data_IF_896648823509
#
_entry.id   IF_896648823509
#
_cell.length_a   1.000
_cell.length_b   1.000
_cell.length_c   1.000
_cell.angle_alpha   90.00
_cell.angle_beta   90.00
_cell.angle_gamma   90.00
#
_symmetry.space_group_name_H-M   'P 1'
#
loop_
_entity.id
_entity.type
_entity.pdbx_description
1 polymer ?
#
# COMPACT_ATOMS: atom_id res chain seq x y z
N UNK A 1 -21.38 -6.30 11.90
CA UNK A 1 -21.55 -4.91 10.62
C UNK A 1 -20.53 -3.99 10.52
N UNK A 2 -19.26 -4.16 9.70
CA UNK A 2 -18.77 -3.53 9.77
C UNK A 2 -19.13 -2.64 8.90
N UNK A 3 -19.21 -0.72 8.91
CA UNK A 3 -19.67 -0.14 7.67
C UNK A 3 -18.82 0.27 6.44
N UNK A 4 -19.07 -0.29 5.11
CA UNK A 4 -17.95 0.23 4.37
C UNK A 4 -18.13 1.99 3.93
N UNK A 5 -17.24 3.05 4.37
CA UNK A 5 -17.59 3.70 4.07
C UNK A 5 -16.90 4.31 2.89
N UNK A 6 -17.77 4.59 2.09
CA UNK A 6 -17.44 4.59 0.28
C UNK A 6 -17.78 6.18 0.09
N UNK A 7 -16.53 6.85 0.20
CA UNK A 7 -16.67 8.57 -0.20
C UNK A 7 -16.87 8.76 -1.79
N UNK A 8 -17.60 9.00 -2.25
CA UNK A 8 -17.87 9.46 -3.63
C UNK A 8 -17.23 10.12 -4.11
N UNK A 9 -15.95 10.77 -4.22
CA UNK A 9 -15.45 11.64 -4.86
C UNK A 9 -15.34 11.59 -6.41
N UNK A 10 -16.61 12.25 -7.17
CA UNK A 10 -16.81 12.40 -8.25
C UNK A 10 -15.06 13.02 -9.29
N UNK A 11 -14.82 12.06 -9.87
CA UNK A 11 -14.31 11.87 -11.68
C UNK A 11 -13.73 10.56 -11.38
N UNK A 12 -13.78 9.39 -10.97
CA UNK A 12 -13.41 7.85 -10.86
C UNK A 12 -13.55 7.75 -12.30
N UNK A 13 -12.43 7.02 -12.82
CA UNK A 13 -12.82 6.02 -14.23
C UNK A 13 -13.75 4.71 -13.87
N UNK A 14 -15.11 4.75 -14.43
CA UNK A 14 -15.58 4.03 -14.04
C UNK A 14 -15.49 2.61 -14.58
N UNK A 15 -14.71 1.65 -14.44
CA UNK A 15 -14.30 0.26 -14.39
C UNK A 15 -13.53 -0.77 -13.85
N UNK A 16 -13.26 -1.63 -13.78
CA UNK A 16 -12.02 -2.51 -12.79
C UNK A 16 -10.85 -1.81 -13.50
N UNK A 17 -10.17 -1.62 -11.99
CA UNK A 17 -8.75 -1.21 -11.84
C UNK A 17 -7.80 -1.97 -12.82
N UNK A 18 -6.92 -2.01 -13.42
CA UNK A 18 -6.16 -2.23 -14.52
C UNK A 18 -4.51 -3.16 -13.96
N UNK A 19 -4.78 -2.89 -12.35
CA UNK A 19 -3.30 -3.66 -11.39
C UNK A 19 -4.15 -2.95 -9.82
N UNK A 20 -3.59 -4.26 -8.96
CA UNK A 20 -3.74 -3.88 -7.64
C UNK A 20 -2.08 -3.97 -7.08
N UNK A 21 -1.80 -3.09 -6.70
CA UNK A 21 -0.51 -3.07 -5.45
C UNK A 21 -0.47 -2.87 -4.57
N UNK A 22 0.02 -3.97 -3.72
CA UNK A 22 0.04 -4.01 -2.01
C UNK A 22 1.26 -3.21 -1.70
N UNK A 23 1.34 -2.83 -0.75
CA UNK A 23 2.29 -2.73 -0.01
C UNK A 23 2.94 -3.61 0.90
N UNK A 24 3.64 -4.05 1.61
CA UNK A 24 4.52 -5.53 2.06
C UNK A 24 4.48 -5.48 3.43
N UNK A 25 5.19 -4.83 4.40
CA UNK A 25 5.56 -5.31 5.73
C UNK A 25 4.08 -4.11 6.47
N UNK A 26 3.44 -5.07 7.17
CA UNK A 26 2.31 -4.26 8.24
C UNK A 26 0.83 -4.46 7.28
N UNK A 27 1.02 -4.65 5.86
CA UNK A 27 -0.06 -4.83 4.97
C UNK A 27 -0.59 -6.51 4.50
N UNK A 28 0.26 -7.07 4.03
CA UNK A 28 0.52 -8.44 3.44
C UNK A 28 1.14 -9.48 4.30
N UNK A 29 2.03 -8.73 5.53
CA UNK A 29 3.52 -9.40 6.16
C UNK A 29 2.84 -8.49 7.57
N UNK A 30 2.61 -9.64 8.64
CA UNK A 30 2.12 -9.00 9.98
C UNK A 30 4.14 -8.95 10.73
N UNK A 31 4.36 -7.17 10.58
CA UNK A 31 5.26 -6.98 11.37
C UNK A 31 5.76 -6.72 12.83
N UNK A 32 4.19 -7.32 13.76
CA UNK A 32 4.45 -7.33 15.30
C UNK A 32 4.33 -9.20 15.58
N UNK A 33 4.50 -10.08 14.58
CA UNK A 33 4.81 -11.33 15.00
C UNK A 33 6.15 -11.78 15.44
N UNK A 34 6.99 -10.33 15.63
CA UNK A 34 8.26 -10.59 15.98
C UNK A 34 8.24 -10.50 17.31
N UNK A 35 7.40 -9.83 18.28
CA UNK A 35 6.65 -10.05 19.49
C UNK A 35 6.91 -10.94 20.38
N UNK A 36 6.73 -12.20 19.84
CA UNK A 36 6.56 -13.13 20.68
C UNK A 36 8.32 -13.61 20.65
N UNK A 37 9.36 -13.96 20.01
CA UNK A 37 10.62 -13.79 19.90
C UNK A 37 11.44 -12.92 20.66
N UNK A 38 10.73 -11.27 20.48
CA UNK A 38 11.22 -10.69 21.37
C UNK A 38 11.21 -10.51 23.10
N UNK A 39 9.86 -11.01 23.15
CA UNK A 39 9.64 -11.54 24.48
C UNK A 39 10.22 -12.53 24.95
N UNK A 40 10.26 -13.45 24.68
CA UNK A 40 11.14 -14.27 25.00
C UNK A 40 12.94 -13.97 25.35
N UNK A 41 13.22 -13.00 24.42
CA UNK A 41 14.67 -12.45 24.81
C UNK A 41 14.56 -11.57 25.64
N UNK A 42 13.67 -10.95 25.79
CA UNK A 42 13.42 -9.46 26.77
C UNK A 42 11.70 -9.35 27.37
N UNK A 43 12.01 -10.51 28.17
CA UNK A 43 10.42 -10.31 29.21
C UNK A 43 10.44 -9.50 29.52
N UNK A 44 9.09 -8.53 29.55
CA UNK A 44 8.02 -7.82 29.98
C UNK A 44 8.25 -6.15 28.60
N UNK A 45 9.19 -6.93 27.65
CA UNK A 45 9.46 -5.62 26.90
C UNK A 45 9.21 -5.82 25.08
N UNK A 46 8.43 -7.72 24.70
CA UNK A 46 8.57 -7.32 23.57
C UNK A 46 7.84 -6.60 22.52
N UNK A 47 6.46 -6.21 23.13
CA UNK A 47 5.71 -5.12 22.99
C UNK A 47 6.21 -4.08 22.20
N UNK A 48 6.54 -3.27 23.69
CA UNK A 48 7.52 -1.98 23.58
C UNK A 48 8.21 -1.67 22.56
N UNK A 49 9.38 -3.10 23.00
CA UNK A 49 10.70 -3.29 21.61
C UNK A 49 9.96 -3.26 20.11
N UNK A 50 9.19 -3.53 20.00
CA UNK A 50 8.51 -4.07 18.62
C UNK A 50 8.39 -2.50 18.15
N UNK A 51 7.16 -2.04 18.71
CA UNK A 51 6.64 -1.05 18.12
C UNK A 51 7.60 0.49 17.97
N UNK A 52 8.50 0.29 19.12
CA UNK A 52 9.42 1.78 19.12
C UNK A 52 10.81 0.90 17.90
N UNK A 53 11.09 -0.40 17.58
CA UNK A 53 11.89 -0.98 16.84
C UNK A 53 10.94 -0.37 15.07
N UNK A 54 9.83 -0.87 14.85
CA UNK A 54 8.84 -0.64 13.36
C UNK A 54 8.67 1.07 13.59
N UNK A 55 8.72 2.07 14.70
CA UNK A 55 8.37 3.56 14.56
C UNK A 55 9.89 4.33 14.23
N UNK A 56 10.92 3.27 14.11
CA UNK A 56 12.45 4.08 14.25
C UNK A 56 12.65 3.65 12.75
N UNK A 57 12.24 2.37 12.33
CA UNK A 57 12.42 1.70 10.77
C UNK A 57 11.62 2.78 9.87
N UNK A 58 10.45 3.26 10.04
CA UNK A 58 9.88 4.10 8.79
C UNK A 58 10.80 5.64 9.02
N UNK A 59 10.75 6.00 10.70
CA UNK A 59 11.57 7.41 10.70
C UNK A 59 12.53 7.70 9.65
N UNK A 60 13.69 6.45 10.37
CA UNK A 60 14.69 6.54 9.65
C UNK A 60 14.53 6.60 7.95
N UNK A 61 14.12 5.38 7.29
CA UNK A 61 13.65 5.86 6.03
C UNK A 61 13.25 7.19 5.36
N UNK A 62 12.39 7.76 5.65
CA UNK A 62 11.57 9.05 5.38
C UNK A 62 12.88 9.95 6.04
N UNK A 63 13.35 10.42 6.76
CA UNK A 63 14.45 10.89 7.50
C UNK A 63 15.58 11.13 5.70
N UNK A 64 16.11 9.96 5.73
CA UNK A 64 17.40 9.21 4.69
C UNK A 64 16.74 9.92 3.23
N UNK A 65 15.91 9.78 2.91
CA UNK A 65 15.02 10.23 1.45
C UNK A 65 15.22 11.92 1.33
N UNK A 66 14.39 12.92 2.92
CA UNK A 66 13.99 13.96 2.79
C UNK A 66 15.55 14.62 3.08
N UNK A 67 16.60 13.89 3.59
CA UNK A 67 17.88 14.79 3.97
C UNK A 67 18.51 14.51 2.73
N UNK A 68 18.33 14.00 1.64
CA UNK A 68 19.01 13.77 -0.21
C UNK A 68 18.27 13.37 -1.05
N UNK A 69 17.84 13.92 -1.49
CA UNK A 69 16.31 13.59 -2.76
C UNK A 69 17.33 12.70 -3.89
N UNK A 70 18.47 13.13 -4.08
CA UNK A 70 19.67 12.46 -4.48
C UNK A 70 19.95 10.77 -4.59
N UNK A 71 19.81 10.73 -3.17
CA UNK A 71 20.16 9.17 -3.12
C UNK A 71 21.09 8.78 -2.08
N UNK A 72 21.80 10.10 -2.12
CA UNK A 72 23.12 9.64 -1.24
C UNK A 72 23.19 9.09 -0.13
N UNK A 73 22.17 9.88 0.32
CA UNK A 73 21.82 9.00 1.65
C UNK A 73 21.24 7.53 2.11
N UNK A 74 20.78 7.11 0.80
CA UNK A 74 20.08 5.60 0.97
C UNK A 74 20.57 4.56 1.42
N UNK A 75 20.42 3.85 2.09
CA UNK A 75 21.06 2.57 3.21
C UNK A 75 19.99 1.49 2.63
N UNK A 76 20.30 0.59 2.51
CA UNK A 76 19.58 -0.79 2.40
C UNK A 76 18.20 -0.80 3.42
N UNK A 77 17.27 -1.71 3.76
CA UNK A 77 16.31 -1.86 4.41
C UNK A 77 16.50 -2.50 5.34
N UNK A 78 17.29 -3.61 5.03
CA UNK A 78 17.67 -4.74 5.98
C UNK A 78 18.88 -3.74 7.19
N UNK A 79 19.56 -2.94 6.43
CA UNK A 79 20.35 -2.26 7.23
C UNK A 79 19.66 -1.49 8.47
N UNK A 80 18.72 -0.49 7.35
CA UNK A 80 18.06 0.43 9.04
C UNK A 80 17.20 -0.27 9.65
N UNK A 81 16.94 -1.74 8.96
CA UNK A 81 16.15 -2.89 10.19
C UNK A 81 16.74 -2.72 11.37
N UNK A 82 18.22 -3.06 11.16
CA UNK A 82 19.07 -3.21 12.34
C UNK A 82 19.45 -1.95 13.38
N UNK A 83 19.90 -0.95 12.48
CA UNK A 83 19.73 0.40 13.24
C UNK A 83 18.94 0.81 13.91
N UNK A 84 17.63 0.56 13.53
CA UNK A 84 16.58 0.66 13.92
C UNK A 84 16.31 -0.04 15.90
N UNK A 85 16.71 -1.17 15.50
CA UNK A 85 16.63 -2.26 16.28
C UNK A 85 17.21 -2.04 17.64
N UNK A 86 18.58 -1.77 17.17
CA UNK A 86 19.67 -0.95 18.01
C UNK A 86 19.34 -0.08 19.03
N UNK A 87 18.79 1.23 18.52
CA UNK A 87 18.17 2.02 18.76
C UNK A 87 17.02 1.92 19.82
N UNK A 88 16.00 1.05 19.36
CA UNK A 88 15.09 0.42 20.06
C UNK A 88 15.36 -0.04 21.45
N UNK A 89 16.27 -1.21 21.13
CA UNK A 89 16.83 -1.23 22.55
C UNK A 89 17.51 -0.72 23.43
N UNK A 90 18.24 -0.10 23.03
CA UNK A 90 19.33 0.96 23.57
C UNK A 90 18.15 2.13 24.73
N UNK A 91 17.25 2.52 23.96
CA UNK A 91 16.06 3.56 24.21
C UNK A 91 14.99 3.15 25.87
N UNK A 92 15.22 1.45 25.42
CA UNK A 92 14.71 0.45 26.67
C UNK A 92 15.73 0.21 27.68
N UNK A 93 16.68 0.34 27.59
CA UNK A 93 17.53 0.08 28.40
C UNK A 93 18.06 -1.03 28.14
N UNK A 94 17.81 -2.32 26.87
CA UNK A 94 18.29 -3.20 26.89
C UNK A 94 19.73 -3.58 26.20
N UNK A 95 20.54 -2.48 25.72
CA UNK A 95 21.58 -2.53 24.69
C UNK A 95 22.49 -3.53 25.00
N UNK A 96 22.61 -3.96 26.14
CA UNK A 96 23.40 -4.98 26.69
C UNK A 96 23.27 -6.32 26.63
N UNK A 97 21.61 -6.47 27.16
CA UNK A 97 21.18 -7.49 26.52
C UNK A 97 20.47 -8.11 25.39
N UNK A 98 20.87 -7.37 24.01
CA UNK A 98 20.51 -7.20 22.48
C UNK A 98 22.60 -7.55 22.43
N UNK A 99 22.61 -9.12 22.14
CA UNK A 99 23.87 -9.59 22.10
C UNK A 99 23.77 -10.05 20.21
N UNK A 100 24.61 -10.27 19.61
CA UNK A 100 25.03 -10.31 18.52
C UNK A 100 23.82 -12.02 18.02
N UNK A 101 23.79 -12.77 19.29
CA UNK A 101 22.67 -14.14 18.48
C UNK A 101 21.66 -13.57 19.09
N UNK A 102 21.17 -12.26 19.61
CA UNK A 102 19.61 -11.99 20.21
C UNK A 102 19.51 -11.02 18.90
N UNK A 103 20.14 -9.95 18.29
CA UNK A 103 20.25 -9.30 17.16
C UNK A 103 20.01 -10.14 15.70
N UNK A 104 20.58 -11.17 15.67
CA UNK A 104 20.69 -12.11 14.75
C UNK A 104 19.29 -12.71 15.01
N UNK A 105 18.92 -13.52 15.43
CA UNK A 105 17.35 -14.13 16.07
C UNK A 105 16.28 -13.26 16.02
N UNK A 106 16.09 -11.94 15.94
CA UNK A 106 15.24 -10.91 15.52
C UNK A 106 15.34 -10.58 14.52
N UNK A 107 16.39 -10.49 13.58
CA UNK A 107 16.15 -10.23 12.35
C UNK A 107 16.05 -11.51 11.54
N UNK A 108 16.21 -12.57 11.77
CA UNK A 108 16.19 -13.97 10.96
C UNK A 108 14.40 -13.84 11.17
N UNK A 109 13.55 -13.55 12.14
CA UNK A 109 12.21 -13.95 12.63
C UNK A 109 11.84 -12.55 11.76
N UNK A 110 11.98 -11.25 11.64
CA UNK A 110 11.87 -10.23 11.00
C UNK A 110 12.08 -10.80 9.20
N UNK A 111 12.85 -11.34 8.98
CA UNK A 111 12.92 -11.94 7.73
C UNK A 111 11.88 -12.95 7.19
N UNK A 112 11.71 -13.64 8.03
CA UNK A 112 10.47 -14.44 7.97
C UNK A 112 9.29 -14.07 8.26
N UNK A 113 8.53 -13.04 8.38
CA UNK A 113 7.21 -12.53 9.10
C UNK A 113 6.02 -13.50 8.39
N UNK A 114 5.34 -13.74 9.40
CA UNK A 114 4.23 -14.33 8.64
C UNK A 114 3.33 -13.74 8.33
N UNK A 115 2.12 -13.96 7.30
CA UNK A 115 1.49 -13.25 6.31
C UNK A 115 0.17 -13.43 7.47
N UNK A 116 -0.54 -11.70 7.15
CA UNK A 116 -1.78 -12.07 7.63
C UNK A 116 -2.74 -13.13 7.29
N UNK A 117 -3.71 -13.64 7.98
CA UNK A 117 -4.42 -14.96 7.52
C UNK A 117 -5.70 -14.79 6.16
N UNK A 118 -5.79 -13.77 6.23
CA UNK A 118 -6.86 -13.46 5.30
C UNK A 118 -5.85 -12.80 3.88
N UNK A 119 -4.86 -13.07 3.97
CA UNK A 119 -4.25 -12.45 2.59
C UNK A 119 -3.81 -13.04 1.36
N UNK A 120 -4.05 -14.58 1.66
CA UNK A 120 -3.59 -15.61 0.10
C UNK A 120 -4.84 -15.85 -0.10
N UNK A 121 -6.37 -16.14 0.48
CA UNK A 121 -7.28 -16.28 -0.50
C UNK A 121 -7.94 -14.97 -0.93
N UNK A 122 -7.50 -14.10 -0.36
CA UNK A 122 -8.08 -12.76 -1.22
C UNK A 122 -6.99 -12.09 -2.35
N UNK A 123 -5.61 -12.53 -2.36
CA UNK A 123 -4.99 -12.65 -3.54
C UNK A 123 -5.47 -13.43 -4.67
N UNK A 124 -5.23 -14.29 -4.25
CA UNK A 124 -6.17 -15.81 -5.21
C UNK A 124 -7.77 -15.02 -6.21
N UNK A 125 -8.57 -14.66 -5.08
CA UNK A 125 -9.99 -14.27 -5.63
C UNK A 125 -9.56 -12.72 -6.10
N UNK A 126 -8.42 -11.68 -6.09
CA UNK A 126 -8.35 -11.18 -7.07
C UNK A 126 -7.86 -11.33 -8.51
N UNK A 127 -6.91 -12.61 -8.72
CA UNK A 127 -6.81 -13.11 -9.59
C UNK A 127 -7.59 -13.96 -10.27
N UNK A 128 -8.21 -14.54 -9.75
CA UNK A 128 -8.87 -15.85 -10.53
C UNK A 128 -10.63 -15.04 -10.71
N UNK A 129 -11.08 -14.45 -9.84
CA UNK A 129 -12.37 -13.51 -9.90
C UNK A 129 -12.10 -12.10 -10.46
N UNK A 130 -11.55 -11.92 -10.33
CA UNK A 130 -11.47 -10.22 -11.02
C UNK A 130 -10.38 -9.88 -12.19
N UNK A 131 -9.97 -11.09 -12.31
CA UNK A 131 -8.62 -10.96 -13.44
C UNK A 131 -7.83 -10.00 -13.09
N UNK A 132 -7.30 -9.78 -12.54
CA UNK A 132 -6.27 -8.41 -12.17
C UNK A 132 -5.24 -8.87 -11.72
N UNK A 133 -4.03 -8.03 -12.20
CA UNK A 133 -2.45 -8.08 -12.33
C UNK A 133 -2.21 -7.54 -10.59
N UNK A 134 -1.36 -8.25 -10.12
CA UNK A 134 -0.81 -8.10 -8.69
C UNK A 134 0.35 -7.56 -8.47
N UNK A 135 0.97 -6.96 -7.77
CA UNK A 135 2.07 -6.26 -7.43
C UNK A 135 2.46 -6.33 -5.79
N UNK A 136 4.05 -6.37 -5.56
CA UNK A 136 4.23 -5.64 -4.31
C UNK A 136 4.63 -4.43 -4.77
N UNK A 137 4.68 -3.37 -3.78
CA UNK A 137 5.60 -2.27 -3.83
C UNK A 137 5.94 -1.73 -2.68
N UNK A 138 7.00 -2.16 -1.64
CA UNK A 138 7.91 -2.02 -0.74
C UNK A 138 9.25 -1.18 -0.42
N UNK A 139 9.47 -0.86 0.94
CA UNK A 139 10.15 0.06 0.99
C UNK A 139 11.38 -1.14 1.24
N UNK A 140 10.70 -2.67 1.09
CA UNK A 140 11.68 -3.73 1.41
C UNK A 140 12.77 -4.01 0.39
N UNK A 141 14.28 -4.28 0.44
CA UNK A 141 15.06 -4.73 -0.35
C UNK A 141 14.90 -5.99 -0.90
N UNK A 142 15.34 -6.16 -1.97
CA UNK A 142 14.59 -7.56 -2.76
C UNK A 142 15.04 -8.71 -1.97
N UNK A 143 16.40 -9.04 -1.37
CA UNK A 143 16.48 -10.46 -0.97
C UNK A 143 15.18 -10.42 0.19
N UNK A 144 15.28 -9.67 1.14
CA UNK A 144 13.66 -9.46 2.31
C UNK A 144 12.61 -9.73 1.79
N UNK A 145 11.98 -9.44 0.68
CA UNK A 145 10.94 -10.00 -0.36
C UNK A 145 11.19 -11.06 -0.95
N UNK A 146 12.59 -11.45 -1.19
CA UNK A 146 12.03 -12.49 -2.12
C UNK A 146 11.62 -14.01 -0.59
N UNK A 147 12.13 -13.55 0.24
CA UNK A 147 12.06 -14.58 1.42
C UNK A 147 11.02 -14.13 1.99
N UNK A 148 10.01 -12.89 2.43
CA UNK A 148 8.94 -13.14 2.79
C UNK A 148 8.06 -13.63 2.20
N UNK A 149 8.20 -13.60 0.77
CA UNK A 149 6.85 -14.07 0.10
C UNK A 149 7.30 -15.37 -0.47
N UNK A 150 8.49 -16.23 -0.26
CA UNK A 150 8.60 -17.48 -0.69
C UNK A 150 7.97 -17.92 0.93
N UNK A 151 8.37 -17.47 2.14
CA UNK A 151 7.94 -18.23 3.50
C UNK A 151 6.45 -18.31 3.75
N UNK A 152 6.04 -16.87 3.26
CA UNK A 152 4.37 -16.90 3.00
C UNK A 152 3.83 -17.56 2.15
N UNK A 153 4.19 -18.39 1.11
CA UNK A 153 3.64 -19.13 0.44
C UNK A 153 2.72 -18.76 -1.00
N UNK A 154 3.45 -17.37 -1.23
CA UNK A 154 2.93 -16.41 -2.18
C UNK A 154 3.86 -16.43 -3.15
N UNK A 155 4.82 -17.19 -3.70
CA UNK A 155 5.58 -17.41 -5.01
C UNK A 155 4.33 -17.62 -5.67
N UNK A 156 4.33 -16.80 -7.38
CA UNK A 156 3.66 -17.02 -8.18
C UNK A 156 2.11 -16.36 -8.39
N UNK A 157 1.99 -15.22 -7.05
CA UNK A 157 0.85 -14.75 -6.97
C UNK A 157 1.68 -13.01 -7.68
N UNK A 158 2.31 -13.02 -6.95
CA UNK A 158 2.56 -10.95 -7.90
C UNK A 158 3.08 -11.07 -9.72
N UNK A 159 2.72 -10.60 -10.79
CA UNK A 159 3.10 -10.40 -11.36
C UNK A 159 4.56 -9.75 -11.38
N UNK A 160 4.54 -8.72 -10.70
CA UNK A 160 5.79 -7.89 -10.24
C UNK A 160 6.20 -7.98 -8.88
N UNK A 161 6.92 -7.62 -8.10
CA UNK A 161 8.11 -7.63 -6.77
C UNK A 161 8.40 -6.17 -6.86
N UNK A 162 8.64 -5.42 -6.24
CA UNK A 162 8.90 -3.93 -6.50
C UNK A 162 9.62 -3.58 -5.30
N UNK A 163 10.57 -3.10 -5.62
CA UNK A 163 11.88 -2.72 -4.63
C UNK A 163 12.39 -1.35 -4.43
N UNK A 164 11.95 -0.40 -3.77
CA UNK A 164 12.42 1.27 -3.40
C UNK A 164 13.82 1.21 -3.98
N UNK A 165 14.66 0.08 -3.41
CA UNK A 165 16.08 0.00 -3.88
C UNK A 165 16.76 0.89 -5.33
N UNK A 166 15.60 -0.10 -6.51
CA UNK A 166 15.78 0.51 -7.27
C UNK A 166 16.12 2.40 -7.97
N UNK A 167 15.11 3.37 -6.96
CA UNK A 167 14.90 3.98 -7.04
C UNK A 167 15.92 5.08 -6.28
N UNK A 168 16.67 4.36 -4.72
CA UNK A 168 17.23 4.92 -3.57
C UNK A 168 16.29 5.87 -2.62
N UNK A 169 15.40 5.62 -3.29
CA UNK A 169 14.34 6.85 -2.48
C UNK A 169 13.08 5.84 -1.41
N UNK A 170 12.91 5.93 -0.51
CA UNK A 170 11.91 5.43 0.27
C UNK A 170 10.34 6.20 -0.01
N UNK A 171 9.08 5.32 0.16
CA UNK A 171 7.80 5.94 -0.02
C UNK A 171 8.01 6.70 1.51
N UNK A 172 7.41 8.15 1.55
CA UNK A 172 6.67 8.52 0.34
C UNK A 172 6.59 9.11 -1.06
N UNK A 173 8.34 9.25 -1.27
CA UNK A 173 8.46 10.21 -2.53
C UNK A 173 8.01 9.21 -3.58
N UNK A 174 7.73 10.42 -4.89
CA UNK A 174 6.54 10.06 -5.73
C UNK A 174 7.40 8.74 -6.57
N UNK A 175 8.79 9.08 -6.92
CA UNK A 175 9.57 8.02 -7.34
C UNK A 175 9.58 6.44 -7.27
N UNK A 176 9.18 6.41 -5.99
CA UNK A 176 8.64 5.21 -5.08
C UNK A 176 7.46 4.29 -5.65
N UNK A 177 6.77 5.46 -5.85
CA UNK A 177 4.80 4.94 -6.48
C UNK A 177 5.21 4.67 -7.93
N UNK A 178 5.97 5.65 -8.90
CA UNK A 178 6.61 5.30 -10.01
C UNK A 178 7.10 4.49 -10.69
N UNK A 179 7.59 3.69 -10.03
CA UNK A 179 7.90 1.81 -10.01
C UNK A 179 6.82 1.21 -10.46
N UNK A 180 5.73 1.31 -9.62
CA UNK A 180 4.04 0.37 -9.94
C UNK A 180 3.63 0.62 -11.33
N UNK A 181 3.57 1.87 -11.99
CA UNK A 181 3.05 2.46 -12.42
C UNK A 181 4.19 1.85 -14.45
N UNK A 182 5.23 1.73 -14.09
CA UNK A 182 6.10 1.55 -14.95
C UNK A 182 5.90 0.29 -15.20
N UNK A 183 5.80 -0.81 -14.05
CA UNK A 183 5.81 -2.23 -14.25
C UNK A 183 4.70 -2.85 -15.37
N UNK A 184 3.60 -1.53 -14.85
CA UNK A 184 2.18 -2.39 -15.85
C UNK A 184 2.05 -1.77 -16.89
N UNK A 185 3.17 -0.55 -17.32
CA UNK A 185 3.22 0.02 -18.41
C UNK A 185 1.88 1.16 -18.63
N UNK A 186 1.37 1.40 -17.51
CA UNK A 186 0.53 2.42 -17.19
C UNK A 186 0.79 4.14 -17.19
N UNK A 187 0.42 4.63 -18.45
CA UNK A 187 0.94 6.36 -18.37
C UNK A 187 0.44 6.89 -16.58
N UNK A 188 1.27 8.06 -16.45
CA UNK A 188 1.14 9.03 -15.40
C UNK A 188 -0.33 10.22 -15.14
N UNK A 189 -1.22 9.72 -16.13
CA UNK A 189 -2.33 10.47 -16.69
C UNK A 189 -3.41 9.29 -15.97
N UNK A 190 -3.20 8.08 -16.22
CA UNK A 190 -3.64 7.05 -15.83
C UNK A 190 -3.93 6.04 -14.89
N UNK A 191 -2.81 6.94 -13.43
CA UNK A 191 -2.44 6.09 -12.39
C UNK A 191 -3.50 6.11 -11.27
N UNK A 192 -4.58 6.86 -11.47
CA UNK A 192 -6.34 6.81 -10.68
C UNK A 192 -6.68 5.33 -10.90
N UNK A 193 -6.27 4.13 -12.18
CA UNK A 193 -6.50 3.11 -12.31
C UNK A 193 -5.65 2.13 -12.41
N UNK A 194 -5.01 2.26 -10.80
CA UNK A 194 -4.75 1.11 -9.90
C UNK A 194 -4.96 1.78 -8.89
N UNK A 195 -5.27 0.58 -7.96
CA UNK A 195 -5.66 0.37 -6.69
C UNK A 195 -4.41 0.51 -6.14
N UNK A 196 -3.68 0.90 -4.72
CA UNK A 196 -2.88 0.64 -3.95
C UNK A 196 -3.48 0.58 -2.81
N UNK A 197 -2.88 -0.72 -2.36
CA UNK A 197 -3.56 -0.96 -0.82
C UNK A 197 -2.18 -1.42 0.28
N UNK A 198 -2.59 -0.33 1.35
CA UNK A 198 -1.74 -0.57 2.67
C UNK A 198 -2.50 -0.36 3.88
N UNK A 199 -2.01 -1.08 4.97
CA UNK A 199 -2.45 -0.95 6.35
C UNK A 199 -1.70 0.52 6.55
N UNK A 200 -0.75 0.79 6.31
CA UNK A 200 0.12 2.25 7.00
C UNK A 200 -0.76 3.75 6.74
N UNK A 201 -1.11 4.40 7.19
CA UNK A 201 -1.81 5.32 6.74
C UNK A 201 -1.19 6.70 5.84
N UNK A 202 -0.14 6.61 6.74
CA UNK A 202 0.72 7.65 5.75
C UNK A 202 1.13 7.33 4.33
N UNK A 203 1.50 5.87 3.93
CA UNK A 203 1.83 5.60 2.59
C UNK A 203 0.64 5.45 2.39
N UNK A 204 -0.25 5.15 2.04
CA UNK A 204 -2.01 5.43 1.87
C UNK A 204 -2.17 7.03 1.51
N UNK A 205 -1.88 7.53 2.46
CA UNK A 205 -1.75 9.47 1.88
C UNK A 205 -0.35 9.46 0.87
N UNK A 206 0.58 9.48 0.79
CA UNK A 206 1.41 9.02 0.10
C UNK A 206 1.25 8.53 -2.00
N UNK A 207 0.67 7.65 -1.34
CA UNK A 207 -0.06 7.41 -3.13
C UNK A 207 -1.12 7.44 -3.31
N UNK A 208 -2.13 8.49 -2.80
CA UNK A 208 -3.43 9.03 -2.76
C UNK A 208 -2.36 10.58 -3.75
N UNK A 209 -1.34 11.38 -3.00
CA UNK A 209 -0.96 12.27 -3.31
C UNK A 209 0.00 12.20 -4.64
N UNK A 210 0.30 10.92 -5.17
CA UNK A 210 0.69 10.10 -6.61
C UNK A 210 -0.05 10.19 -6.92
N UNK A 211 -1.63 9.81 -6.34
CA UNK A 211 -2.73 9.79 -7.87
C UNK A 211 -3.26 8.43 -7.89
N UNK A 212 -2.82 7.50 -7.04
CA UNK A 212 -3.80 6.22 -7.23
C UNK A 212 -4.74 6.42 -6.72
N UNK A 213 -5.44 5.06 -7.08
CA UNK A 213 -6.86 4.65 -6.20
C UNK A 213 -6.17 4.47 -4.73
N UNK A 214 -6.87 4.87 -3.72
CA UNK A 214 -6.04 3.89 -2.44
C UNK A 214 -7.61 3.23 -2.01
N UNK A 215 -6.83 1.97 -0.78
CA UNK A 215 -8.07 1.05 -0.13
C UNK A 215 -6.76 1.34 1.11
N UNK A 216 -7.42 2.16 2.09
CA UNK A 216 -6.59 1.46 3.17
C UNK A 216 -6.92 0.87 4.76
N UNK A 217 -6.13 -0.53 4.32
CA UNK A 217 -6.51 -1.69 5.17
C UNK A 217 -6.27 -1.54 7.05
N UNK A 218 -7.46 -1.07 7.47
CA UNK A 218 -7.53 -0.30 8.68
C UNK A 218 -7.49 -1.51 9.55
N UNK A 219 -6.64 -2.44 9.88
CA UNK A 219 -6.71 -3.89 10.69
C UNK A 219 -6.64 -3.58 12.55
N UNK A 220 -6.32 -2.34 12.75
CA UNK A 220 -6.20 -2.08 14.11
C UNK A 220 -7.19 -0.67 14.69
N UNK A 221 -8.26 -0.27 13.42
CA UNK A 221 -9.15 0.75 13.68
C UNK A 221 -8.82 2.02 14.50
N UNK A 222 -7.56 2.25 13.42
CA UNK A 222 -6.79 3.71 13.90
C UNK A 222 -7.29 4.84 13.70
N UNK A 223 -7.70 5.86 13.75
CA UNK A 223 -7.75 6.78 13.07
C UNK A 223 -6.88 7.55 11.86
N UNK A 224 -7.65 7.96 11.41
CA UNK A 224 -7.23 8.65 9.76
C UNK A 224 -5.82 9.69 10.37
N UNK A 225 -5.00 9.45 9.44
CA UNK A 225 -4.08 10.54 9.15
C UNK A 225 -4.34 11.66 8.86
N UNK A 226 -4.03 13.20 9.47
CA UNK A 226 -4.35 14.51 9.54
C UNK A 226 -3.62 15.14 8.41
N UNK A 227 -3.05 14.43 7.38
CA UNK A 227 -2.74 14.77 6.14
C UNK A 227 -3.46 15.37 5.25
N UNK A 228 -4.52 15.90 5.55
CA UNK A 228 -5.20 16.47 4.48
C UNK A 228 -6.02 15.28 2.95
N UNK A 229 -5.88 13.75 3.31
CA UNK A 229 -6.05 13.21 2.28
C UNK A 229 -6.87 11.95 2.92
N UNK A 230 -8.05 11.75 2.42
CA UNK A 230 -9.19 10.15 2.58
C UNK A 230 -8.59 9.50 1.29
N UNK A 231 -8.67 8.14 2.13
CA UNK A 231 -8.51 6.79 1.50
C UNK A 231 -9.85 6.86 0.27
N UNK A 232 -9.63 6.46 -0.83
CA UNK A 232 -11.17 5.72 -1.52
C UNK A 232 -11.74 5.01 -0.69
N UNK A 233 -11.40 4.03 -0.17
CA UNK A 233 -11.93 2.77 0.33
C UNK A 233 -11.53 2.51 1.34
N UNK A 234 -11.77 1.92 2.90
CA UNK A 234 -11.07 1.74 3.85
C UNK A 234 -12.12 0.34 4.68
N UNK A 235 -11.19 -0.66 5.32
CA UNK A 235 -11.82 -1.53 5.45
C UNK A 235 -10.86 -2.47 6.78
N UNK A 236 -11.63 -3.00 7.66
CA UNK A 236 -10.75 -3.67 8.52
C UNK A 236 -10.32 -5.30 8.05
N UNK A 237 -9.93 -5.85 6.81
CA UNK A 237 -9.87 -6.59 6.38
C UNK A 237 -9.40 -7.08 4.94
N UNK A 238 -9.31 -7.80 4.12
CA UNK A 238 -8.90 -8.32 2.76
C UNK A 238 -10.39 -8.25 2.27
N UNK A 239 -11.45 -8.76 3.12
CA UNK A 239 -12.62 -9.23 2.14
C UNK A 239 -13.42 -7.56 1.95
N UNK A 240 -13.00 -6.54 2.78
CA UNK A 240 -13.91 -5.27 2.54
C UNK A 240 -12.55 -4.57 1.12
N UNK A 241 -11.47 -5.18 0.82
CA UNK A 241 -11.18 -4.98 -0.30
C UNK A 241 -11.53 -5.70 -2.01
N UNK A 242 -11.87 -6.67 -1.25
CA UNK A 242 -12.69 -7.45 -2.61
C UNK A 242 -13.80 -6.84 -2.38
N UNK A 243 -14.88 -6.23 -1.52
CA UNK A 243 -15.87 -5.58 -1.57
C UNK A 243 -15.69 -4.38 -2.31
N UNK A 244 -14.93 -3.35 -2.23
CA UNK A 244 -14.46 -2.46 -2.62
C UNK A 244 -13.86 -2.12 -4.19
N UNK A 245 -13.08 -3.56 -4.47
CA UNK A 245 -13.29 -4.16 -5.66
C UNK A 245 -14.19 -4.13 -6.71
N UNK A 246 -15.01 -4.72 -5.87
CA UNK A 246 -16.44 -5.30 -6.55
C UNK A 246 -17.44 -3.74 -7.12
N UNK A 247 -17.23 -2.82 -6.25
CA UNK A 247 -17.65 -1.80 -6.34
C UNK A 247 -17.03 -0.66 -7.31
N UNK A 248 -15.95 -0.37 -7.79
CA UNK A 248 -15.34 -0.27 -8.62
C UNK A 248 -15.73 -0.82 -9.83
N UNK A 249 -15.88 -2.29 -10.03
CA UNK A 249 -16.15 -2.96 -11.21
C UNK A 249 -17.69 -2.09 -11.97
N UNK A 250 -18.66 -2.77 -10.82
CA UNK A 250 -20.18 -2.15 -10.88
C UNK A 250 -20.64 -0.95 -11.86
N UNK A 251 -19.65 -0.18 -10.94
CA UNK A 251 -19.42 1.67 -11.38
C UNK A 251 -19.53 1.51 -12.85
N UNK A 252 -18.04 0.96 -13.45
CA UNK A 252 -18.11 0.74 -14.65
C UNK A 252 -18.77 0.05 -15.79
N UNK A 253 -20.18 -0.57 -15.71
CA UNK A 253 -21.48 -1.30 -16.52
C UNK A 253 -22.53 -0.19 -16.33
N UNK A 254 -22.24 1.06 -15.41
CA UNK A 254 -23.70 1.97 -15.64
C UNK A 254 -23.82 2.66 -16.83
N UNK A 255 -25.31 2.69 -17.55
CA UNK A 255 -25.12 3.10 -18.64
C UNK A 255 -24.80 4.69 -18.64
N UNK A 256 -24.02 4.99 -19.57
CA UNK A 256 -23.53 6.61 -19.65
C UNK A 256 -24.75 7.64 -19.95
N UNK A 257 -25.00 8.24 -18.93
CA UNK A 257 -26.43 9.08 -19.37
C UNK A 257 -26.40 9.75 -20.98
N UNK A 258 -27.23 9.24 -21.91
CA UNK A 258 -27.39 9.67 -23.22
C UNK A 258 -26.92 11.02 -23.87
N UNK A 259 -26.16 11.57 -24.53
CA UNK A 259 -26.28 12.37 -25.10
C UNK A 259 -27.20 13.19 -25.41
N UNK A 260 -28.10 14.01 -24.93
CA UNK A 260 -29.21 14.18 -25.76
C UNK A 260 -28.91 15.02 -27.30
N UNK A 261 -29.36 14.18 -27.94
CA UNK A 261 -29.70 14.49 -29.16
C UNK A 261 -29.84 15.98 -29.22
N UNK A 262 -29.32 16.87 -30.06
CA UNK A 262 -29.79 18.02 -30.43
C UNK A 262 -31.33 18.26 -31.06
N UNK A 263 -31.98 18.62 -30.83
CA UNK A 263 -33.57 18.11 -31.79
C UNK A 263 -33.31 19.19 -32.62
N UNK A 264 -33.35 18.89 -33.79
CA UNK A 264 -33.50 20.11 -35.05
C UNK A 264 -34.30 20.88 -34.99
N UNK A 265 -34.13 22.39 -34.93
CA UNK A 265 -35.14 23.32 -35.12
C UNK A 265 -35.85 23.89 -36.32
N UNK A 266 -36.66 23.15 -36.66
CA UNK A 266 -37.29 23.40 -38.33
C UNK A 266 -37.49 24.58 -38.60
N UNK A 267 -36.87 25.28 -39.09
CA UNK A 267 -37.23 26.81 -40.00
C UNK A 267 -38.98 27.06 -40.47
N UNK A 268 -39.68 27.28 -39.42
CA UNK A 268 -41.23 27.98 -39.84
C UNK A 268 -40.63 29.03 -41.34
N UNK A 269 -41.80 28.96 -42.06
CA UNK A 269 -41.34 29.68 -43.50
C UNK A 269 -42.12 31.06 -43.12
N UNK A 270 -41.56 31.77 -43.79
CA UNK A 270 -41.91 33.41 -43.93
C UNK A 270 -43.18 33.43 -44.54
N UNK A 271 -44.36 33.77 -44.14
CA UNK A 271 -45.38 33.82 -45.15
C UNK A 271 -44.95 35.80 -45.80
N UNK A 272 -45.08 35.75 -46.64
CA UNK A 272 -44.83 36.64 -47.71
C UNK A 272 -46.06 37.40 -47.92
N UNK A 273 -46.66 38.90 -47.27
CA UNK A 273 -47.79 39.55 -47.32
C UNK A 273 -47.48 40.68 -48.35
N UNK A 274 -47.88 40.81 -49.43
CA UNK A 274 -47.90 42.53 -50.15
C UNK A 274 -49.24 43.11 -49.88
N UNK A 275 -49.02 44.31 -49.60
CA UNK A 275 -49.78 45.22 -50.55
C UNK A 275 -49.44 46.63 -49.65
#
# INVERSE_FOLDING_TARGET
MSAITTHASSSGSSGLPRAVIFDAYGTLFDVHSVIAAAEQLFPGNGSALSQLWRQKQIEYTQLRTLADPSGGRYVPFWDITIDALRHAAARLGLAQALTSTAEKRLMDEYACLSAFPDALAALDALRERFGLPLAILSNGNPPMLDIAVKSAGMTGLFDHVLSVDAVRAYKPDARAYELGMRAFGIARAAAREIVFVSSNGWDVAGAAWFGYTTFWLNRQNAPLEELGVTPHGTGAGMNDLLAFVNTLASAGDAPRPGRATAASRTRRPRSSGGA
#
